data_IF_614116061217
#
_entry.id   IF_614116061217
#
_cell.length_a   1.000
_cell.length_b   1.000
_cell.length_c   1.000
_cell.angle_alpha   90.00
_cell.angle_beta   90.00
_cell.angle_gamma   90.00
#
_symmetry.space_group_name_H-M   'P 1'
#
loop_
_entity.id
_entity.type
_entity.pdbx_description
1 polymer ?
#
# COMPACT_ATOMS: atom_id res chain seq x y z
N UNK A 1 0.57 -13.36 -1.90
CA UNK A 1 -0.01 -12.08 -1.59
C UNK A 1 1.23 -11.11 -1.24
N UNK A 2 1.14 -9.85 -1.38
CA UNK A 2 2.13 -8.49 -0.83
C UNK A 2 2.71 -9.16 0.18
N UNK A 3 1.85 -9.27 1.27
CA UNK A 3 2.94 -9.69 2.63
C UNK A 3 3.56 -11.05 3.01
N UNK A 4 3.29 -11.84 1.96
CA UNK A 4 3.87 -13.24 2.07
C UNK A 4 5.33 -12.86 1.31
N UNK A 5 4.91 -11.97 0.45
CA UNK A 5 6.05 -11.71 -0.81
C UNK A 5 7.19 -10.82 0.53
N UNK A 6 6.56 -9.91 1.15
CA UNK A 6 7.61 -9.25 1.90
C UNK A 6 8.55 -10.39 2.71
N UNK A 7 7.90 -10.77 3.28
CA UNK A 7 8.31 -11.79 4.23
C UNK A 7 9.18 -12.53 3.66
N UNK A 8 8.88 -13.46 2.55
CA UNK A 8 10.42 -14.29 1.65
C UNK A 8 11.25 -13.42 1.23
N UNK A 9 11.21 -12.17 0.79
CA UNK A 9 12.09 -11.32 -0.19
C UNK A 9 12.61 -9.96 0.79
N UNK A 10 11.85 -9.90 2.13
CA UNK A 10 12.49 -8.54 2.84
C UNK A 10 12.34 -7.40 2.65
N UNK A 11 11.10 -7.01 1.75
CA UNK A 11 10.72 -6.28 0.91
C UNK A 11 9.80 -5.63 1.86
N UNK A 12 9.02 -4.16 1.39
CA UNK A 12 8.57 -3.26 2.19
C UNK A 12 6.90 -3.02 1.24
N UNK A 13 6.61 -3.86 0.38
CA UNK A 13 5.42 -3.88 -0.74
C UNK A 13 4.09 -3.15 0.01
N UNK A 14 3.94 -3.77 0.80
CA UNK A 14 2.54 -4.12 1.51
C UNK A 14 2.25 -2.67 1.97
N UNK A 15 3.52 -2.39 3.25
CA UNK A 15 3.42 -1.00 3.61
C UNK A 15 4.20 0.15 2.59
N UNK A 16 4.40 0.21 1.58
CA UNK A 16 4.07 1.12 0.53
C UNK A 16 3.04 1.31 -0.11
N UNK A 17 2.44 0.60 -0.57
CA UNK A 17 1.01 0.16 -1.16
C UNK A 17 0.06 0.90 0.11
N UNK A 18 0.37 0.12 1.45
CA UNK A 18 -0.84 1.20 2.25
C UNK A 18 -0.34 2.90 2.63
N UNK A 19 0.56 3.28 2.49
CA UNK A 19 0.77 4.79 2.44
C UNK A 19 0.11 5.37 1.24
N UNK A 20 0.84 4.91 -0.05
CA UNK A 20 0.54 5.38 -1.14
C UNK A 20 -0.95 5.55 -1.04
N UNK A 21 -2.06 4.86 -0.67
CA UNK A 21 -3.46 4.81 -0.78
C UNK A 21 -3.68 5.90 0.30
N UNK A 22 -3.22 5.60 1.40
CA UNK A 22 -3.26 6.68 3.10
C UNK A 22 -2.68 8.48 2.12
N UNK A 23 -2.04 8.63 0.89
CA UNK A 23 -1.72 9.53 0.61
C UNK A 23 -2.48 10.16 -0.40
N UNK A 24 -3.85 9.64 -0.61
CA UNK A 24 -4.63 9.69 -1.92
C UNK A 24 -4.01 9.29 -3.16
N UNK A 25 -2.88 8.73 -3.51
CA UNK A 25 -2.22 8.48 -4.47
C UNK A 25 -1.44 9.59 -5.21
N UNK A 26 -0.62 10.55 -3.54
CA UNK A 26 0.06 11.62 -4.43
C UNK A 26 1.27 10.49 -4.09
N UNK A 27 2.40 10.66 -4.80
CA UNK A 27 3.36 10.44 -4.96
C UNK A 27 4.23 11.22 -4.44
N UNK A 28 4.35 12.13 -4.42
CA UNK A 28 5.02 13.22 -3.62
C UNK A 28 4.79 13.20 -2.06
N UNK A 29 3.93 12.92 -1.45
CA UNK A 29 3.46 12.68 -0.22
C UNK A 29 3.56 11.53 0.29
N UNK A 30 3.36 10.43 -0.48
CA UNK A 30 4.28 8.93 -0.48
C UNK A 30 5.11 9.04 0.42
N UNK A 31 5.90 8.95 -0.74
CA UNK A 31 7.51 9.09 -0.40
C UNK A 31 8.11 9.73 0.68
N UNK A 32 7.31 10.88 1.14
CA UNK A 32 7.70 11.83 2.03
C UNK A 32 7.23 10.69 3.15
N UNK A 33 6.10 10.46 3.33
CA UNK A 33 5.98 9.31 4.56
C UNK A 33 6.74 8.16 5.17
N UNK A 34 7.01 7.68 3.75
CA UNK A 34 7.72 6.32 3.78
C UNK A 34 9.60 6.89 3.81
N UNK A 35 9.91 7.98 3.53
CA UNK A 35 11.07 8.46 3.82
C UNK A 35 12.01 7.71 2.45
N UNK A 36 11.31 8.30 1.39
CA UNK A 36 11.51 7.15 0.22
C UNK A 36 11.89 8.85 -0.70
N UNK A 37 13.41 8.19 -1.61
CA UNK A 37 13.37 9.04 -3.04
C UNK A 37 12.01 8.66 -3.60
N UNK A 38 11.50 9.96 -4.96
CA UNK A 38 10.59 9.55 -5.61
C UNK A 38 10.75 8.29 -6.49
N UNK A 39 12.41 8.28 -6.73
CA UNK A 39 12.51 7.03 -8.14
C UNK A 39 11.96 5.57 -7.48
N UNK A 40 12.60 5.23 -5.89
CA UNK A 40 12.23 4.55 -5.23
C UNK A 40 10.57 3.87 -5.24
N UNK A 41 9.86 4.77 -4.57
CA UNK A 41 8.58 4.58 -4.66
C UNK A 41 8.19 4.02 -6.03
N UNK A 42 8.23 4.57 -7.25
CA UNK A 42 7.94 5.00 -8.56
C UNK A 42 8.45 2.73 -8.69
N UNK A 43 9.60 2.64 -8.37
CA UNK A 43 10.06 1.47 -8.68
C UNK A 43 8.86 0.46 -7.64
N UNK A 44 8.91 0.58 -6.55
CA UNK A 44 8.18 -0.29 -6.00
C UNK A 44 6.31 -0.23 -5.94
N UNK A 45 5.78 0.58 -6.61
CA UNK A 45 4.63 0.97 -7.24
C UNK A 45 4.96 0.16 -8.32
N UNK A 46 5.43 0.15 -9.43
CA UNK A 46 5.11 -0.79 -10.35
C UNK A 46 5.82 -2.15 -10.15
N UNK A 47 6.52 -2.68 -9.06
CA UNK A 47 6.54 -4.20 -8.48
C UNK A 47 5.53 -4.09 -8.04
N UNK A 48 4.71 -3.62 -7.18
CA UNK A 48 3.24 -4.42 -6.63
C UNK A 48 2.58 -4.17 -7.70
N UNK A 49 2.39 -3.36 -8.73
CA UNK A 49 1.05 -3.83 -10.36
C UNK A 49 2.01 -5.51 -10.52
N UNK A 50 3.44 -5.74 -11.04
CA UNK A 50 3.62 -6.72 -11.41
C UNK A 50 3.35 -8.31 -10.32
N UNK A 51 3.07 -8.07 -9.58
CA UNK A 51 3.11 -9.03 -8.49
C UNK A 51 1.50 -8.99 -7.81
N UNK A 52 0.88 -8.20 -8.36
CA UNK A 52 -0.64 -8.40 -7.73
C UNK A 52 -1.44 -8.22 -9.14
N UNK A 53 -0.96 -7.69 -10.41
CA UNK A 53 -1.97 -6.81 -11.75
C UNK A 53 -2.96 -6.10 -10.86
N UNK A 54 -2.71 -5.58 -9.97
CA UNK A 54 -3.57 -4.43 -9.45
C UNK A 54 -3.57 -2.99 -10.65
N UNK A 55 -4.29 -2.54 -10.74
CA UNK A 55 -4.31 -0.95 -11.23
C UNK A 55 -4.52 -0.23 -10.56
N UNK A 56 -3.31 0.83 -10.49
CA UNK A 56 -3.42 1.58 -9.59
C UNK A 56 -4.03 3.46 -9.87
N UNK A 57 -4.19 2.85 -11.23
CA UNK A 57 -4.93 4.17 -12.17
C UNK A 57 -6.63 4.33 -11.98
N UNK A 58 -7.04 2.51 -11.61
CA UNK A 58 -8.07 2.39 -11.46
C UNK A 58 -8.82 2.81 -10.72
N UNK A 59 -9.82 3.66 -10.59
CA UNK A 59 -10.70 4.33 -9.72
C UNK A 59 -11.55 3.56 -8.67
N UNK A 60 -11.65 2.07 -8.83
CA UNK A 60 -12.31 1.14 -8.61
C UNK A 60 -11.73 0.27 -7.19
N UNK A 61 -10.29 -0.29 -8.08
CA UNK A 61 -9.36 -0.71 -7.47
C UNK A 61 -8.64 0.33 -6.18
N UNK A 62 -8.69 1.03 -6.28
CA UNK A 62 -8.19 2.13 -5.59
C UNK A 62 -9.34 2.51 -4.07
N UNK A 63 -10.46 2.38 -4.16
CA UNK A 63 -11.73 2.58 -3.30
C UNK A 63 -11.37 1.05 -2.84
N UNK A 64 -11.37 -0.02 -3.70
CA UNK A 64 -11.09 -1.13 -2.60
C UNK A 64 -10.25 -1.70 -1.30
N UNK A 65 -9.08 -1.24 -2.21
CA UNK A 65 -8.01 -1.09 -1.38
C UNK A 65 -7.79 -0.31 -0.10
N UNK A 66 -8.81 0.91 -0.32
CA UNK A 66 -8.34 2.00 0.60
C UNK A 66 -9.61 1.19 1.83
N UNK A 67 -10.41 0.98 1.39
CA UNK A 67 -11.41 -0.03 2.24
C UNK A 67 -11.05 -1.07 2.84
N UNK A 68 -10.18 -1.93 1.91
CA UNK A 68 -9.24 -2.68 2.53
C UNK A 68 -8.66 -2.44 3.88
N UNK A 69 -7.80 -1.64 3.76
CA UNK A 69 -6.65 -1.23 4.92
C UNK A 69 -7.78 -1.07 5.67
N UNK A 70 -8.99 -0.21 5.41
CA UNK A 70 -9.32 0.69 6.91
C UNK A 70 -10.07 -0.32 7.51
N UNK A 71 -10.70 -1.45 6.96
CA UNK A 71 -11.20 -2.74 7.80
C UNK A 71 -9.76 -3.18 8.48
N UNK A 72 -9.06 -3.58 7.89
CA UNK A 72 -7.94 -4.03 8.90
C UNK A 72 -7.39 -3.44 10.15
N UNK A 73 -7.56 -1.95 9.59
CA UNK A 73 -7.22 -1.35 11.02
C UNK A 73 -7.83 -1.29 11.92
N UNK A 74 -9.45 -1.70 12.13
CA UNK A 74 -10.19 -1.81 12.76
C UNK A 74 -10.01 -2.62 13.53
N UNK A 75 -9.78 -4.48 12.61
CA UNK A 75 -9.54 -5.31 13.21
C UNK A 75 -8.23 -5.51 13.91
N UNK A 76 -7.49 -4.64 14.02
CA UNK A 76 -5.99 -4.61 14.97
C UNK A 76 -6.46 -3.93 15.83
N UNK A 77 -6.96 -3.09 15.74
CA UNK A 77 -7.33 -1.88 16.96
C UNK A 77 -8.39 -2.72 18.19
N UNK A 78 -8.04 -3.27 19.00
CA UNK A 78 -8.42 -4.02 19.85
C UNK A 78 -9.46 -3.20 21.02
N UNK A 79 -9.52 -2.00 20.97
CA UNK A 79 -10.36 -1.16 21.61
C UNK A 79 -11.50 -0.59 20.88
N UNK A 80 -11.39 -0.81 19.80
CA UNK A 80 -12.59 -0.69 18.86
C UNK A 80 -13.29 -2.16 18.82
N UNK A 81 -13.14 -3.27 18.66
CA UNK A 81 -13.46 -4.64 18.67
C UNK A 81 -14.16 -5.06 20.25
N UNK A 82 -15.40 -5.19 19.97
CA UNK A 82 -15.52 -5.66 21.82
C UNK A 82 -15.35 -7.20 22.05
#
# INVERSE_FOLDING_TARGET
SLRKTDREKGSDYYNTLKEYIHANCQPIQAAKSLYLHRGTLTYRLNKIHSLTGLDLNDRDTILYLDLSFRIEDLYQDENLLP
#
